data_IF_217428479941
#
_entry.id   IF_217428479941
#
_cell.length_a   1.000
_cell.length_b   1.000
_cell.length_c   1.000
_cell.angle_alpha   90.00
_cell.angle_beta   90.00
_cell.angle_gamma   90.00
#
_symmetry.space_group_name_H-M   'P 1'
#
loop_
_entity.id
_entity.type
_entity.pdbx_description
1 polymer ?
#
# COMPACT_ATOMS: atom_id res chain seq x y z
N UNK A 1 -15.02 16.08 -5.59
CA UNK A 1 -15.10 17.67 -6.12
C UNK A 1 -13.41 18.34 -5.65
N UNK A 2 -12.69 17.60 -5.44
CA UNK A 2 -11.06 18.87 -5.46
C UNK A 2 -10.40 18.49 -5.97
N UNK A 3 -10.58 17.30 -7.49
CA UNK A 3 -10.04 16.99 -8.38
C UNK A 3 -8.92 16.14 -8.24
N UNK A 4 -9.49 14.62 -7.45
CA UNK A 4 -8.66 13.52 -7.07
C UNK A 4 -9.00 13.21 -8.58
N UNK A 5 -8.38 12.02 -9.20
CA UNK A 5 -8.51 11.12 -10.25
C UNK A 5 -8.81 9.75 -9.43
N UNK A 6 -8.29 9.65 -8.41
CA UNK A 6 -8.37 8.36 -7.33
C UNK A 6 -9.19 8.67 -6.23
N UNK A 7 -10.06 7.29 -5.77
CA UNK A 7 -10.95 7.05 -4.77
C UNK A 7 -10.42 5.88 -4.10
N UNK A 8 -9.59 6.36 -2.87
CA UNK A 8 -9.33 5.16 -2.34
C UNK A 8 -10.04 4.30 -1.06
N UNK A 9 -9.97 3.03 -1.01
CA UNK A 9 -11.10 2.71 0.15
C UNK A 9 -10.36 2.64 1.18
N UNK A 10 -10.97 3.03 2.30
CA UNK A 10 -10.72 3.68 3.52
C UNK A 10 -10.63 2.25 4.43
N UNK A 11 -9.69 1.55 4.29
CA UNK A 11 -9.12 0.23 4.89
C UNK A 11 -8.00 -0.02 5.19
N UNK A 12 -7.00 1.35 5.34
CA UNK A 12 -5.87 1.31 6.34
C UNK A 12 -5.97 0.65 7.37
N UNK A 13 -5.11 0.10 8.01
CA UNK A 13 -5.05 -0.51 9.35
C UNK A 13 -6.31 -1.78 9.30
N UNK A 14 -7.28 -1.88 8.33
CA UNK A 14 -8.68 -2.66 8.64
C UNK A 14 -8.22 -4.13 8.49
N UNK A 15 -7.20 -4.78 8.95
CA UNK A 15 -6.62 -6.02 9.09
C UNK A 15 -6.72 -6.86 10.52
N UNK A 16 -6.55 -8.34 10.64
CA UNK A 16 -7.20 -9.50 11.45
C UNK A 16 -6.00 -8.93 12.73
N UNK A 17 -5.14 -8.49 12.36
CA UNK A 17 -4.02 -8.32 13.83
C UNK A 17 -4.64 -6.94 14.70
N UNK A 18 -5.04 -5.70 14.12
CA UNK A 18 -5.53 -4.48 14.39
C UNK A 18 -6.80 -4.47 15.10
N UNK A 19 -7.81 -5.58 14.91
CA UNK A 19 -9.08 -6.06 15.02
C UNK A 19 -8.59 -6.84 15.99
N UNK A 20 -8.35 -7.82 16.52
CA UNK A 20 -7.78 -8.49 17.28
C UNK A 20 -6.99 -8.06 18.74
N UNK A 21 -6.57 -6.94 18.78
CA UNK A 21 -6.44 -6.41 19.48
C UNK A 21 -7.32 -5.41 20.68
N UNK A 22 -8.01 -5.95 20.06
CA UNK A 22 -9.86 -4.75 20.49
C UNK A 22 -11.09 -5.81 20.53
N UNK A 23 -10.24 -7.20 20.20
CA UNK A 23 -11.25 -8.18 20.07
C UNK A 23 -12.92 -7.92 19.28
N UNK A 24 -12.26 -7.71 18.12
CA UNK A 24 -13.46 -7.40 16.56
C UNK A 24 -12.98 -7.72 15.50
N UNK A 25 -12.02 -9.63 15.47
CA UNK A 25 -11.86 -9.85 14.42
C UNK A 25 -13.08 -10.07 13.65
N UNK A 26 -14.51 -10.33 14.63
CA UNK A 26 -15.81 -10.82 13.33
C UNK A 26 -15.81 -10.17 12.41
N UNK A 27 -15.51 -8.30 12.61
CA UNK A 27 -15.91 -7.22 11.81
C UNK A 27 -15.15 -6.98 10.99
N UNK A 28 -13.71 -7.86 10.71
CA UNK A 28 -13.08 -7.56 9.38
C UNK A 28 -13.89 -7.71 8.31
N UNK A 29 -14.21 -8.53 7.78
CA UNK A 29 -15.05 -8.69 6.43
C UNK A 29 -16.06 -7.70 6.36
N UNK A 30 -17.03 -7.91 7.06
CA UNK A 30 -18.26 -6.42 6.71
C UNK A 30 -17.40 -5.63 6.68
N UNK A 31 -16.30 -4.71 7.66
CA UNK A 31 -15.53 -3.72 7.63
C UNK A 31 -14.83 -3.16 6.27
N UNK A 32 -14.18 -4.38 5.69
CA UNK A 32 -13.32 -3.89 4.05
C UNK A 32 -14.51 -3.76 2.81
N UNK A 33 -15.63 -4.78 3.17
CA UNK A 33 -16.75 -4.91 2.04
C UNK A 33 -17.47 -3.57 1.94
N UNK A 34 -17.73 -3.03 3.36
CA UNK A 34 -18.46 -1.71 3.30
C UNK A 34 -17.15 -0.56 2.86
N UNK A 35 -16.07 -0.48 3.11
CA UNK A 35 -15.38 0.37 3.07
C UNK A 35 -15.01 0.61 1.06
N UNK A 36 -14.74 -0.53 0.66
CA UNK A 36 -15.07 -0.57 -0.87
C UNK A 36 -16.11 -0.30 -1.18
N UNK A 37 -16.97 -0.47 -1.10
CA UNK A 37 -18.54 -0.12 -1.44
C UNK A 37 -18.80 1.54 -1.68
N UNK A 38 -18.40 1.50 -0.13
CA UNK A 38 -18.82 3.12 -0.27
C UNK A 38 -17.72 3.99 -1.18
N UNK A 39 -16.25 3.79 -1.43
CA UNK A 39 -15.47 3.90 -2.26
C UNK A 39 -16.00 4.29 -3.83
N UNK A 40 -16.63 3.26 -4.07
CA UNK A 40 -17.12 2.98 -5.70
C UNK A 40 -18.52 3.55 -5.53
N UNK A 41 -19.01 3.63 -4.55
CA UNK A 41 -20.29 4.71 -4.71
C UNK A 41 -20.17 5.99 -4.64
N UNK A 42 -19.34 6.29 -4.10
CA UNK A 42 -18.60 7.68 -3.74
C UNK A 42 -18.23 8.22 -5.19
N UNK A 43 -17.18 7.17 -6.10
CA UNK A 43 -17.03 7.42 -7.43
C UNK A 43 -17.74 7.57 -8.32
N UNK A 44 -18.98 6.80 -8.26
CA UNK A 44 -19.91 6.41 -8.95
C UNK A 44 -21.03 7.66 -9.24
N UNK A 45 -20.94 8.42 -8.02
CA UNK A 45 -21.73 10.07 -8.15
C UNK A 45 -20.88 11.15 -9.38
N UNK A 46 -19.88 10.75 -9.86
CA UNK A 46 -19.26 11.31 -10.57
C UNK A 46 -19.02 11.14 -12.08
N UNK A 47 -19.82 10.71 -12.95
CA UNK A 47 -20.56 10.20 -14.28
C UNK A 47 -20.00 10.90 -15.17
N UNK A 48 -19.41 12.37 -15.34
CA UNK A 48 -18.64 12.95 -16.00
C UNK A 48 -17.06 12.83 -15.68
N UNK A 49 -16.63 12.34 -14.88
CA UNK A 49 -15.59 11.81 -14.35
C UNK A 49 -14.96 10.53 -14.55
N UNK A 50 -13.68 9.86 -15.05
CA UNK A 50 -12.87 8.49 -15.21
C UNK A 50 -12.58 8.18 -14.13
N UNK A 51 -13.08 7.87 -12.92
CA UNK A 51 -12.56 7.93 -11.41
C UNK A 51 -12.23 6.45 -11.50
N UNK A 52 -10.61 6.32 -10.92
CA UNK A 52 -10.05 4.98 -10.52
C UNK A 52 -10.66 4.65 -8.98
N UNK A 53 -11.18 3.65 -8.69
CA UNK A 53 -11.29 3.23 -7.38
C UNK A 53 -9.77 2.29 -6.95
N UNK A 54 -9.37 2.55 -5.71
CA UNK A 54 -8.65 1.39 -5.44
C UNK A 54 -8.41 0.91 -3.95
N UNK A 55 -8.54 -0.47 -3.92
CA UNK A 55 -8.42 -0.66 -2.51
C UNK A 55 -7.07 -0.20 -1.90
N UNK A 56 -6.75 -0.54 -0.65
CA UNK A 56 -5.81 -0.44 0.57
C UNK A 56 -5.20 -1.60 1.47
N UNK A 57 -4.23 -1.90 1.10
CA UNK A 57 -2.99 -2.69 2.18
C UNK A 57 -1.96 -1.83 3.12
N UNK A 58 -1.97 -2.32 4.39
CA UNK A 58 -0.83 -1.98 5.01
C UNK A 58 -0.36 -2.74 5.89
N UNK A 59 1.33 -2.43 6.02
CA UNK A 59 1.77 -3.23 7.25
C UNK A 59 1.09 -3.61 8.15
N UNK A 60 1.20 -5.03 8.28
CA UNK A 60 0.85 -6.48 9.12
C UNK A 60 0.50 -5.90 10.58
N UNK A 61 2.00 -5.36 11.24
CA UNK A 61 2.70 -5.58 12.63
C UNK A 61 2.96 -6.66 12.93
N UNK A 62 3.05 -7.69 12.29
CA UNK A 62 3.06 -8.68 12.41
C UNK A 62 4.65 -9.91 11.89
N UNK A 63 5.31 -8.78 11.09
CA UNK A 63 6.17 -9.35 10.00
C UNK A 63 7.55 -9.56 11.04
N UNK A 64 8.10 -11.16 11.05
CA UNK A 64 9.47 -10.75 11.73
C UNK A 64 9.81 -11.08 10.67
N UNK A 65 11.26 -10.88 10.46
CA UNK A 65 11.98 -11.28 9.38
C UNK A 65 12.75 -13.14 10.12
N UNK A 66 12.36 -13.08 10.79
CA UNK A 66 13.52 -14.09 11.15
C UNK A 66 12.52 -15.49 11.60
N UNK A 67 11.53 -15.41 11.61
CA UNK A 67 10.18 -16.26 11.72
C UNK A 67 9.12 -16.37 10.15
N UNK A 68 9.32 -17.31 9.84
CA UNK A 68 8.76 -18.04 8.59
C UNK A 68 7.25 -18.09 8.92
N UNK A 69 6.87 -17.99 10.03
CA UNK A 69 5.86 -18.23 10.40
C UNK A 69 4.81 -16.98 10.60
N UNK A 70 5.61 -15.97 10.85
CA UNK A 70 5.26 -14.19 10.34
C UNK A 70 4.71 -14.33 8.95
N UNK A 71 5.64 -14.75 7.92
CA UNK A 71 5.60 -14.16 7.05
C UNK A 71 4.47 -15.19 6.22
N UNK A 72 4.16 -15.80 6.65
CA UNK A 72 2.59 -17.27 5.88
C UNK A 72 1.73 -16.48 6.65
N UNK A 73 1.10 -16.14 7.66
CA UNK A 73 0.74 -14.83 8.76
C UNK A 73 0.11 -13.77 7.62
N UNK A 74 1.32 -13.11 7.49
CA UNK A 74 1.43 -11.71 6.36
C UNK A 74 0.99 -12.21 5.27
N UNK A 75 1.31 -13.02 4.39
CA UNK A 75 0.92 -14.13 3.41
C UNK A 75 -0.84 -13.72 3.24
N UNK A 76 -1.65 -14.88 4.61
CA UNK A 76 -2.83 -14.95 4.71
C UNK A 76 -3.43 -13.47 4.54
N UNK A 77 -3.11 -12.65 5.64
CA UNK A 77 -3.87 -11.53 5.69
C UNK A 77 -4.10 -10.24 4.48
N UNK A 78 -2.88 -10.91 3.61
CA UNK A 78 -3.10 -10.00 2.30
C UNK A 78 -3.56 -10.80 1.43
N UNK A 79 -3.79 -12.15 1.26
CA UNK A 79 -4.52 -12.60 0.22
C UNK A 79 -6.08 -11.94 0.81
N UNK A 80 -6.47 -12.58 1.93
CA UNK A 80 -7.75 -11.73 2.22
C UNK A 80 -8.26 -10.79 1.65
N UNK A 81 -7.13 -9.84 1.79
CA UNK A 81 -8.11 -8.10 2.00
C UNK A 81 -7.94 -8.03 0.06
N UNK A 82 -7.28 -8.45 -0.18
CA UNK A 82 -6.96 -8.26 -1.53
C UNK A 82 -8.00 -9.32 -2.56
N UNK A 83 -8.63 -10.31 -1.99
CA UNK A 83 -9.35 -10.87 -2.07
C UNK A 83 -10.80 -10.11 -2.63
N UNK A 84 -11.16 -9.44 -0.95
CA UNK A 84 -12.52 -8.39 -1.14
C UNK A 84 -12.27 -7.63 -2.27
N UNK A 85 -11.21 -7.09 -2.21
CA UNK A 85 -10.46 -5.63 -3.14
C UNK A 85 -11.08 -6.43 -4.78
N UNK A 86 -10.36 -7.22 -5.14
CA UNK A 86 -11.16 -7.97 -6.56
C UNK A 86 -12.61 -8.52 -6.25
N UNK A 87 -12.95 -8.78 -5.69
CA UNK A 87 -13.98 -9.09 -5.73
C UNK A 87 -15.34 -7.72 -5.94
N UNK A 88 -14.88 -6.37 -5.06
CA UNK A 88 -15.71 -4.83 -5.15
C UNK A 88 -14.77 -4.53 -6.76
N UNK A 89 -14.33 -5.46 -7.01
CA UNK A 89 -13.89 -4.58 -8.94
C UNK A 89 -13.11 -3.51 -8.67
N UNK A 90 -12.36 -2.85 -7.66
CA UNK A 90 -11.34 -1.89 -7.50
C UNK A 90 -10.19 -2.05 -9.13
N UNK A 91 -9.74 -0.93 -9.81
CA UNK A 91 -8.89 -0.91 -10.65
C UNK A 91 -7.37 -1.17 -10.41
N UNK A 92 -7.39 -0.88 -9.07
CA UNK A 92 -5.93 -1.49 -8.53
C UNK A 92 -5.91 -1.65 -6.96
N UNK A 93 -4.89 -2.18 -6.36
CA UNK A 93 -4.63 -2.20 -4.75
C UNK A 93 -3.09 -1.11 -4.82
N UNK A 94 -3.00 -0.59 -3.41
CA UNK A 94 -2.12 -0.05 -2.80
C UNK A 94 -1.56 -0.61 -1.60
N UNK A 95 -0.39 -1.02 -1.91
CA UNK A 95 0.25 -1.26 -0.36
C UNK A 95 1.72 -0.41 0.32
N UNK A 96 0.79 0.41 1.42
CA UNK A 96 1.56 1.29 1.64
C UNK A 96 1.88 1.19 3.15
N UNK A 97 2.77 2.16 3.50
CA UNK A 97 3.01 2.46 4.62
C UNK A 97 4.00 1.20 5.15
N UNK A 98 4.26 0.17 4.82
CA UNK A 98 5.47 -0.73 4.72
C UNK A 98 6.62 -0.19 4.27
N UNK A 99 7.79 -0.72 5.54
CA UNK A 99 9.06 -0.38 6.36
C UNK A 99 9.65 -1.03 5.51
N UNK A 100 9.76 -2.77 5.90
CA UNK A 100 10.15 -4.15 5.74
C UNK A 100 10.32 -4.24 4.14
N UNK A 101 11.18 -4.37 3.44
CA UNK A 101 11.37 -4.92 2.23
C UNK A 101 10.68 -6.20 1.81
N UNK A 102 10.89 -7.71 2.49
CA UNK A 102 10.27 -8.57 2.38
C UNK A 102 8.71 -8.56 2.35
N UNK A 103 8.50 -7.96 3.64
CA UNK A 103 6.98 -7.50 4.06
C UNK A 103 6.40 -7.50 3.00
N UNK A 104 6.80 -6.25 2.06
CA UNK A 104 6.35 -5.63 0.81
C UNK A 104 6.28 -6.63 -0.18
N UNK A 105 7.09 -7.28 -0.34
CA UNK A 105 7.20 -8.68 -2.04
C UNK A 105 6.15 -9.28 -1.62
N UNK A 106 5.70 -9.77 -0.05
CA UNK A 106 4.72 -11.10 0.21
C UNK A 106 3.45 -10.03 -0.12
N UNK A 107 2.67 -8.20 0.45
CA UNK A 107 2.02 -7.96 0.24
C UNK A 107 2.13 -7.64 -1.88
N UNK A 108 3.12 -7.51 -2.28
CA UNK A 108 3.27 -7.69 -3.49
C UNK A 108 2.78 -8.79 -4.63
N UNK A 109 3.31 -9.71 -4.03
CA UNK A 109 2.51 -11.27 -4.62
C UNK A 109 1.35 -11.44 -4.68
N UNK A 110 0.86 -11.17 -3.25
CA UNK A 110 -0.65 -11.31 -3.28
C UNK A 110 -1.91 -10.88 -4.08
N UNK A 111 -1.33 -9.16 -4.25
CA UNK A 111 -1.82 -8.61 -5.57
C UNK A 111 -1.53 -8.70 -6.90
N UNK A 112 -0.21 -9.29 -7.18
CA UNK A 112 -0.51 -10.15 -8.69
C UNK A 112 -0.57 -11.26 -8.88
N UNK A 113 -0.83 -12.02 -7.75
CA UNK A 113 -1.32 -13.68 -8.07
C UNK A 113 -2.75 -13.42 -8.34
N UNK A 114 -3.70 -12.38 -7.68
CA UNK A 114 -4.77 -11.97 -7.93
C UNK A 114 -4.92 -11.31 -9.19
N UNK A 115 -4.04 -11.05 -10.30
CA UNK A 115 -4.23 -10.46 -11.39
C UNK A 115 -4.86 -8.78 -11.90
N UNK A 116 -4.49 -8.45 -10.18
CA UNK A 116 -4.64 -6.76 -10.07
C UNK A 116 -3.35 -5.70 -10.46
N UNK A 117 -3.21 -4.65 -10.83
CA UNK A 117 -2.37 -3.22 -10.89
C UNK A 117 -1.55 -3.31 -8.99
N UNK A 118 -0.76 -3.26 -8.99
CA UNK A 118 0.01 -3.53 -7.74
C UNK A 118 0.64 -1.93 -7.74
N UNK A 119 0.58 -0.99 -6.59
CA UNK A 119 1.02 0.52 -6.29
C UNK A 119 1.69 -0.10 -4.64
N UNK A 120 3.04 -0.34 -4.94
CA UNK A 120 4.35 -0.51 -3.52
C UNK A 120 4.61 0.71 -3.12
N UNK A 121 4.38 1.62 -1.80
CA UNK A 121 4.49 2.61 -1.43
C UNK A 121 5.49 2.30 -0.21
N UNK A 122 6.51 2.09 0.03
CA UNK A 122 7.54 2.61 1.17
C UNK A 122 7.27 3.30 2.06
N UNK A 123 6.98 3.20 3.34
CA UNK A 123 7.24 4.25 4.39
C UNK A 123 8.43 3.78 5.19
N UNK A 124 9.43 4.83 4.68
CA UNK A 124 10.77 4.50 4.70
C UNK A 124 10.43 6.14 6.55
N UNK A 125 11.55 5.20 7.33
CA UNK A 125 11.72 5.80 8.55
C UNK A 125 13.33 6.68 8.61
N UNK A 126 13.57 7.50 9.88
CA UNK A 126 14.64 8.02 9.62
C UNK A 126 15.76 7.46 9.16
N UNK A 127 16.51 8.30 8.09
CA UNK A 127 17.82 7.50 7.82
C UNK A 127 17.68 6.89 6.37
N UNK A 128 16.58 7.22 5.84
CA UNK A 128 16.82 6.92 4.32
C UNK A 128 16.74 5.24 3.68
N UNK A 129 16.63 4.12 4.75
CA UNK A 129 16.73 3.01 4.39
C UNK A 129 15.53 2.06 5.09
N UNK A 130 15.27 1.33 3.98
CA UNK A 130 14.37 0.12 4.63
C UNK A 130 14.79 -0.42 6.16
N UNK A 131 13.73 -0.86 6.92
CA UNK A 131 14.11 -1.85 7.92
C UNK A 131 15.51 -3.01 8.03
N UNK A 132 15.06 -3.50 6.38
CA UNK A 132 16.48 -4.53 6.31
C UNK A 132 17.53 -3.72 5.80
N UNK A 133 17.89 -2.60 5.50
CA UNK A 133 19.08 -1.28 5.14
C UNK A 133 19.14 -0.92 3.73
N UNK A 134 18.17 -1.87 3.17
CA UNK A 134 18.25 -1.09 1.51
C UNK A 134 17.44 -0.10 1.54
N UNK A 135 18.46 1.20 0.25
CA UNK A 135 18.28 2.11 0.29
C UNK A 135 17.05 2.38 -0.62
N UNK A 136 16.20 3.03 -0.40
CA UNK A 136 14.43 3.88 -1.12
C UNK A 136 15.01 3.71 -2.63
N UNK A 137 15.74 3.41 -3.44
CA UNK A 137 16.44 3.40 -5.02
C UNK A 137 16.09 1.87 -4.97
N UNK A 138 17.27 0.89 -3.92
CA UNK A 138 16.81 -0.38 -4.01
C UNK A 138 15.78 -1.26 -3.55
N UNK A 139 14.81 -0.76 -2.88
CA UNK A 139 13.75 -1.51 -2.72
C UNK A 139 12.95 -0.94 -3.82
N UNK A 140 12.52 -0.18 -4.40
CA UNK A 140 12.00 0.07 -5.20
C UNK A 140 12.26 -0.83 -6.38
N UNK A 141 13.26 -0.33 -6.62
CA UNK A 141 13.76 -1.33 -7.81
C UNK A 141 13.79 -2.94 -7.45
N UNK A 142 14.04 -3.65 -6.37
CA UNK A 142 13.60 -4.82 -6.29
C UNK A 142 12.24 -5.07 -6.45
N UNK A 143 10.99 -3.89 -6.38
CA UNK A 143 9.98 -4.40 -6.35
C UNK A 143 9.16 -3.94 -8.15
N UNK A 144 9.89 -2.82 -8.94
CA UNK A 144 9.50 -2.99 -10.33
C UNK A 144 10.15 -4.48 -10.88
N UNK A 145 11.32 -5.02 -10.51
CA UNK A 145 12.02 -6.42 -10.64
C UNK A 145 10.78 -7.53 -10.75
N UNK A 146 10.54 -7.51 -9.64
CA UNK A 146 9.22 -8.49 -8.97
C UNK A 146 7.44 -7.90 -9.70
N UNK A 147 7.87 -6.90 -10.71
CA UNK A 147 6.35 -6.94 -11.41
C UNK A 147 5.32 -5.55 -10.69
N UNK A 148 5.94 -4.91 -9.53
CA UNK A 148 5.24 -4.03 -9.28
C UNK A 148 5.03 -2.99 -10.75
N UNK A 149 3.77 -2.55 -10.73
CA UNK A 149 3.34 -1.41 -11.44
C UNK A 149 3.91 -0.05 -11.31
N UNK A 150 3.85 0.46 -9.83
CA UNK A 150 3.94 1.27 -9.64
C UNK A 150 4.68 1.60 -8.31
N UNK A 151 5.74 2.05 -8.31
CA UNK A 151 6.45 2.16 -7.01
C UNK A 151 6.73 3.62 -6.01
N UNK A 152 6.71 3.53 -4.72
CA UNK A 152 7.03 4.82 -4.53
C UNK A 152 7.52 4.81 -2.64
N UNK A 153 7.18 6.26 -2.33
CA UNK A 153 7.14 6.65 -1.12
C UNK A 153 5.77 6.88 -0.91
N UNK A 154 5.57 6.81 1.05
CA UNK A 154 4.27 7.34 1.43
C UNK A 154 4.74 7.86 2.69
N UNK A 155 4.02 8.45 4.11
CA UNK A 155 4.17 8.74 5.02
C UNK A 155 5.58 9.15 5.81
N UNK A 156 6.06 9.56 6.67
CA UNK A 156 7.29 9.86 7.65
C UNK A 156 7.60 11.60 6.79
N UNK A 157 7.49 11.12 5.25
CA UNK A 157 8.07 12.90 4.94
C UNK A 157 7.05 13.89 4.94
N UNK A 158 7.43 15.00 4.96
CA UNK A 158 6.66 16.25 3.83
C UNK A 158 7.13 16.09 2.39
N UNK A 159 6.72 17.26 1.57
CA UNK A 159 6.86 17.13 -0.03
C UNK A 159 8.14 17.51 0.13
N UNK A 160 8.86 18.03 0.95
CA UNK A 160 10.27 18.88 1.25
C UNK A 160 11.27 18.10 1.33
N UNK A 161 11.01 17.07 2.13
CA UNK A 161 12.21 16.17 2.75
C UNK A 161 11.55 14.91 1.76
N UNK A 162 10.97 14.55 0.96
CA UNK A 162 10.34 13.52 0.03
C UNK A 162 10.87 13.34 -1.44
N UNK A 163 10.52 14.85 -1.84
CA UNK A 163 10.76 14.89 -2.95
C UNK A 163 12.35 14.61 -3.98
N UNK A 164 13.50 14.99 -2.65
CA UNK A 164 14.85 14.61 -3.10
C UNK A 164 14.77 12.77 -3.78
N UNK A 165 14.53 12.06 -2.58
CA UNK A 165 14.24 10.88 -3.02
C UNK A 165 13.57 10.14 -3.68
N UNK A 166 12.54 10.73 -4.49
CA UNK A 166 11.29 10.58 -5.55
C UNK A 166 12.21 10.97 -6.55
N UNK A 167 12.92 11.67 -7.05
CA UNK A 167 13.79 12.46 -8.01
C UNK A 167 15.04 11.30 -7.82
N UNK A 168 15.35 10.65 -6.96
CA UNK A 168 16.73 9.58 -7.60
C UNK A 168 15.95 8.02 -7.94
N UNK A 169 14.90 8.02 -7.24
CA UNK A 169 14.22 6.06 -7.54
C UNK A 169 13.23 7.00 -8.93
N UNK A 170 13.20 7.62 -9.51
CA UNK A 170 12.69 8.23 -10.95
C UNK A 170 13.59 7.62 -12.05
N UNK A 171 14.98 8.04 -11.56
CA UNK A 171 15.98 8.16 -12.55
C UNK A 171 16.68 6.62 -12.97
N UNK A 172 16.36 5.74 -12.04
CA UNK A 172 16.53 4.03 -11.72
C UNK A 172 15.19 3.41 -12.42
N UNK A 173 14.25 3.96 -12.52
CA UNK A 173 13.17 2.95 -12.67
C UNK A 173 12.27 3.12 -14.10
N UNK A 174 11.65 2.40 -14.88
CA UNK A 174 11.05 2.68 -16.23
C UNK A 174 9.07 2.45 -15.51
N UNK A 175 9.18 1.64 -14.41
CA UNK A 175 7.69 1.75 -14.20
C UNK A 175 7.35 3.60 -13.50
N UNK A 176 6.07 3.33 -12.91
CA UNK A 176 5.47 4.55 -12.61
C UNK A 176 5.93 4.62 -11.38
N UNK A 177 6.41 6.14 -10.81
CA UNK A 177 6.90 6.37 -9.61
C UNK A 177 6.14 7.44 -8.93
N UNK A 178 5.40 6.90 -7.80
CA UNK A 178 4.03 7.65 -6.58
C UNK A 178 4.93 8.67 -5.72
N UNK A 179 4.41 9.16 -5.36
CA UNK A 179 4.75 9.95 -3.82
C UNK A 179 3.33 10.37 -3.23
N UNK A 180 3.52 9.77 -1.80
CA UNK A 180 2.56 10.82 -1.33
C UNK A 180 2.42 11.36 0.42
N UNK A 181 3.36 11.92 0.11
CA UNK A 181 4.06 13.03 1.61
C UNK A 181 2.77 13.28 2.26
N UNK A 182 3.11 13.13 3.97
CA UNK A 182 2.03 14.01 4.83
C UNK A 182 2.13 15.46 4.60
N UNK A 183 0.79 15.90 4.96
CA UNK A 183 0.94 17.58 4.80
C UNK A 183 1.32 18.18 5.45
N UNK A 184 2.32 17.93 6.08
CA UNK A 184 3.03 19.06 7.06
C UNK A 184 4.19 19.01 6.95
N UNK A 185 5.19 20.22 7.27
CA UNK A 185 7.05 19.95 7.40
C UNK A 185 7.05 18.76 8.35
N UNK A 186 8.33 18.13 7.65
CA UNK A 186 9.25 16.83 8.50
C UNK A 186 10.39 17.36 8.08
N UNK A 187 11.31 17.67 9.86
CA UNK A 187 12.59 17.67 9.62
C UNK A 187 13.43 16.26 9.68
N UNK A 188 14.48 16.18 8.81
CA UNK A 188 15.26 14.79 8.80
C UNK A 188 16.08 14.58 10.57
#
# INVERSE_FOLDING_TARGET
RAGSDVVQAFTYYGHREKLRIIGKEHLLEPMQKNALKIAKDAAAEFKDLDLMVCGDVANTNVFDPGDANTHKQCQQMYEEQVAWAKEAGVDFVIAETISWTDEMKIALKAIKDAGLIAVCNFAIPRGDKTREGHSAEDACKMMEDLGADVVGLNCFRGPETMLPYIKEIRKELKCQVAALPVPYRTTE
#
